data_IF_951715477184
#
_entry.id   IF_951715477184
#
_cell.length_a   1.000
_cell.length_b   1.000
_cell.length_c   1.000
_cell.angle_alpha   90.00
_cell.angle_beta   90.00
_cell.angle_gamma   90.00
#
_symmetry.space_group_name_H-M   'P 1'
#
loop_
_entity.id
_entity.type
_entity.pdbx_description
1 polymer ?
#
# COMPACT_ATOMS: atom_id res chain seq x y z
N UNK A 1 -51.86 38.04 16.75
CA UNK A 1 -50.83 38.13 15.78
C UNK A 1 -49.50 38.08 16.37
N UNK A 2 -48.63 37.21 16.78
CA UNK A 2 -48.30 36.01 16.22
C UNK A 2 -47.59 34.76 16.72
N UNK A 3 -48.19 33.84 17.18
CA UNK A 3 -47.45 33.30 17.98
C UNK A 3 -46.77 32.25 17.26
N UNK A 4 -45.11 31.88 17.71
CA UNK A 4 -44.39 31.11 16.98
C UNK A 4 -44.34 29.84 17.20
N UNK A 5 -44.12 28.77 16.69
CA UNK A 5 -45.08 27.41 16.29
C UNK A 5 -43.18 26.91 17.42
N UNK A 6 -44.13 25.39 17.55
CA UNK A 6 -42.61 24.59 17.89
C UNK A 6 -42.35 23.75 16.45
N UNK A 7 -41.32 23.48 16.60
CA UNK A 7 -40.43 22.84 15.39
C UNK A 7 -41.09 21.36 15.42
N UNK A 8 -40.71 20.33 14.34
CA UNK A 8 -41.06 19.33 14.19
C UNK A 8 -40.56 18.07 15.25
N UNK A 9 -41.17 17.04 15.32
CA UNK A 9 -40.78 16.22 15.89
C UNK A 9 -40.03 14.91 14.66
N UNK A 10 -38.78 14.58 15.21
CA UNK A 10 -37.85 13.79 14.50
C UNK A 10 -38.70 12.39 14.82
N UNK A 11 -39.34 12.16 13.72
CA UNK A 11 -40.14 10.65 14.16
C UNK A 11 -39.53 9.56 13.64
N UNK A 12 -38.22 8.95 14.18
CA UNK A 12 -37.49 8.02 13.65
C UNK A 12 -38.23 6.69 13.63
N UNK A 13 -38.95 6.50 12.54
CA UNK A 13 -39.45 5.23 12.65
C UNK A 13 -38.73 3.72 12.25
N UNK A 14 -38.02 3.22 13.34
CA UNK A 14 -37.39 2.32 13.23
C UNK A 14 -38.31 0.63 12.84
N UNK A 15 -37.96 0.71 11.54
CA UNK A 15 -38.91 -0.41 10.86
C UNK A 15 -38.35 -2.09 11.76
N UNK A 16 -39.73 -2.25 12.48
CA UNK A 16 -39.98 -4.09 12.85
C UNK A 16 -39.25 -4.91 11.77
N UNK A 17 -38.19 -5.42 11.49
CA UNK A 17 -37.99 -6.94 11.21
C UNK A 17 -37.51 -7.87 11.87
N UNK A 18 -37.94 -9.16 11.91
CA UNK A 18 -37.88 -10.24 13.03
C UNK A 18 -36.92 -11.12 13.01
N UNK A 19 -36.45 -10.96 14.29
CA UNK A 19 -35.62 -12.79 14.81
C UNK A 19 -34.96 -13.77 13.76
N UNK A 20 -33.77 -13.67 13.33
CA UNK A 20 -33.55 -14.94 13.47
C UNK A 20 -31.96 -15.26 14.29
N UNK A 21 -32.18 -16.22 14.91
CA UNK A 21 -31.35 -16.92 15.85
C UNK A 21 -30.04 -17.04 15.65
N UNK A 22 -29.20 -16.06 16.38
CA UNK A 22 -27.95 -16.44 16.97
C UNK A 22 -27.77 -16.01 18.22
N UNK A 23 -27.85 -16.50 19.75
CA UNK A 23 -27.38 -16.35 20.77
C UNK A 23 -26.05 -16.41 20.68
N UNK A 24 -24.88 -15.50 21.06
CA UNK A 24 -23.65 -15.80 21.98
C UNK A 24 -22.62 -14.01 22.20
N UNK A 25 -23.84 -13.44 21.30
CA UNK A 25 -22.93 -11.67 21.61
C UNK A 25 -24.24 -11.29 22.60
N UNK A 26 -23.88 -11.31 24.15
CA UNK A 26 -24.87 -10.94 24.84
C UNK A 26 -24.19 -9.12 25.03
N UNK A 27 -25.55 -8.59 24.85
CA UNK A 27 -25.54 -7.27 25.19
C UNK A 27 -24.90 -6.65 26.55
N UNK A 28 -23.68 -6.15 26.57
CA UNK A 28 -23.50 -5.83 27.66
C UNK A 28 -24.38 -4.65 28.52
N UNK A 29 -25.03 -4.67 29.52
CA UNK A 29 -26.17 -4.11 30.36
C UNK A 29 -25.31 -2.29 30.47
N UNK A 30 -26.32 -1.37 30.65
CA UNK A 30 -25.71 0.15 30.37
C UNK A 30 -24.92 0.17 31.68
N UNK A 31 -25.44 -0.38 32.98
CA UNK A 31 -24.59 -0.39 34.07
C UNK A 31 -23.06 -0.72 33.82
N UNK A 32 -22.96 -1.99 33.48
CA UNK A 32 -21.32 -2.87 33.40
C UNK A 32 -20.67 -2.10 32.07
N UNK A 33 -21.36 -1.22 31.30
CA UNK A 33 -20.77 -0.32 30.23
C UNK A 33 -20.17 0.88 31.02
N UNK A 34 -20.33 1.15 31.62
CA UNK A 34 -19.76 2.49 32.68
C UNK A 34 -18.93 1.99 33.33
N UNK A 35 -18.01 0.62 34.06
CA UNK A 35 -17.06 0.45 34.45
C UNK A 35 -16.12 -0.64 33.77
N UNK A 36 -16.37 -0.43 32.24
CA UNK A 36 -15.30 -1.17 31.68
C UNK A 36 -15.00 -0.38 30.49
N UNK A 37 -15.16 1.34 30.83
CA UNK A 37 -14.51 2.11 29.83
C UNK A 37 -13.53 2.48 29.15
N UNK A 38 -12.64 1.67 29.80
CA UNK A 38 -10.91 1.78 29.65
C UNK A 38 -10.43 0.07 28.45
N UNK A 39 -11.24 -0.90 28.79
CA UNK A 39 -10.93 -2.13 28.06
C UNK A 39 -11.59 -2.35 26.66
N UNK A 40 -11.33 -1.89 25.89
CA UNK A 40 -11.49 -2.33 24.25
C UNK A 40 -9.96 -3.59 24.37
N UNK A 41 -11.09 -4.76 23.80
CA UNK A 41 -10.51 -6.14 23.77
C UNK A 41 -9.44 -5.98 22.35
N UNK A 42 -9.86 -4.87 21.30
CA UNK A 42 -9.49 -5.17 20.19
C UNK A 42 -8.02 -3.83 20.37
N UNK A 43 -8.24 -2.64 20.78
CA UNK A 43 -7.45 -1.80 20.98
C UNK A 43 -6.58 -1.49 21.97
N UNK A 44 -5.59 -2.50 22.19
CA UNK A 44 -4.55 -2.07 23.23
C UNK A 44 -3.60 -0.56 22.86
N UNK A 45 -3.15 -0.03 24.18
CA UNK A 45 -2.37 1.12 24.39
C UNK A 45 -0.96 0.35 23.63
N UNK A 46 -0.68 1.28 22.85
CA UNK A 46 0.57 0.79 22.15
C UNK A 46 0.78 0.05 20.51
N UNK A 47 -0.36 -0.74 20.53
CA UNK A 47 -0.65 -1.60 19.35
C UNK A 47 -1.02 -0.39 17.59
N UNK A 48 -0.34 -0.45 17.48
CA UNK A 48 -0.72 0.42 15.68
C UNK A 48 -1.33 -1.06 14.55
N UNK A 49 -1.68 -1.89 15.34
CA UNK A 49 -2.18 -3.22 14.89
C UNK A 49 -3.51 -2.84 13.61
N UNK A 50 -4.59 -1.34 14.10
CA UNK A 50 -5.59 -1.03 12.93
C UNK A 50 -4.70 -0.48 11.85
N UNK A 51 -3.78 0.18 11.95
CA UNK A 51 -2.92 0.89 10.98
C UNK A 51 -2.37 0.27 10.10
N UNK A 52 -1.48 -1.00 10.49
CA UNK A 52 -0.72 -1.95 10.09
C UNK A 52 -2.09 -2.87 9.02
N UNK A 53 -2.67 -3.21 9.44
CA UNK A 53 -3.93 -4.53 9.11
C UNK A 53 -4.99 -3.45 7.24
N UNK A 54 -4.96 -2.27 8.35
CA UNK A 54 -5.49 -1.29 6.94
C UNK A 54 -4.29 -1.23 5.90
N UNK A 55 -3.08 -1.02 6.29
CA UNK A 55 -2.05 -0.94 4.78
C UNK A 55 -1.66 -2.30 4.55
N UNK A 56 -1.99 -3.55 5.00
CA UNK A 56 -2.20 -4.71 4.63
C UNK A 56 -2.99 -4.66 3.49
N UNK A 57 -3.91 -4.90 3.66
CA UNK A 57 -5.46 -4.83 3.36
C UNK A 57 -5.26 -3.87 1.72
N UNK A 58 -4.86 -2.49 2.09
CA UNK A 58 -4.67 -1.53 0.65
C UNK A 58 -3.78 -2.12 -0.24
N UNK A 59 -2.73 -2.53 0.19
CA UNK A 59 -1.38 -3.32 -1.17
C UNK A 59 -1.49 -4.59 -0.68
N UNK A 60 -2.49 -5.38 0.06
CA UNK A 60 -2.43 -6.52 -0.75
C UNK A 60 -1.64 -7.37 0.31
N UNK A 61 -0.78 -6.89 0.86
CA UNK A 61 0.65 -8.02 1.57
C UNK A 61 0.30 -9.08 2.15
N UNK A 62 0.50 -10.08 2.03
CA UNK A 62 0.48 -11.70 2.51
C UNK A 62 1.40 -11.66 4.03
N UNK A 63 2.47 -10.85 3.79
CA UNK A 63 3.55 -11.39 5.01
C UNK A 63 3.54 -10.35 5.82
N UNK A 64 3.34 -10.52 6.96
CA UNK A 64 3.56 -8.93 7.88
C UNK A 64 4.89 -9.30 8.06
N UNK A 65 5.78 -9.69 7.80
CA UNK A 65 7.40 -9.70 8.03
C UNK A 65 7.87 -8.71 6.64
N UNK A 66 7.33 -9.07 5.87
CA UNK A 66 7.56 -7.57 5.03
C UNK A 66 7.30 -6.16 5.21
N UNK A 67 6.50 -6.26 5.49
CA UNK A 67 5.40 -4.80 6.11
C UNK A 67 6.97 -4.19 7.74
N UNK A 68 7.23 -5.29 8.42
CA UNK A 68 8.08 -4.80 9.32
C UNK A 68 9.74 -4.54 8.76
N UNK A 69 9.92 -5.25 8.21
CA UNK A 69 11.18 -5.02 7.29
C UNK A 69 11.53 -3.70 6.52
N UNK A 70 10.72 -3.39 5.55
CA UNK A 70 10.35 -2.10 5.61
C UNK A 70 10.04 -0.80 6.31
N UNK A 71 9.42 -1.24 7.29
CA UNK A 71 9.36 -0.19 8.58
C UNK A 71 10.90 -0.05 9.02
N UNK A 72 11.63 -1.25 9.23
CA UNK A 72 13.05 -1.10 9.52
C UNK A 72 13.82 -0.01 8.53
N UNK A 73 13.81 -0.44 7.29
CA UNK A 73 14.54 0.26 6.51
C UNK A 73 13.97 1.63 6.46
N UNK A 74 12.97 1.87 6.41
CA UNK A 74 12.63 3.48 6.69
C UNK A 74 13.21 4.02 8.34
N UNK A 75 13.35 3.65 8.83
CA UNK A 75 13.78 4.13 10.51
C UNK A 75 15.40 3.78 9.95
N UNK A 76 15.60 2.87 8.94
CA UNK A 76 17.36 3.08 8.87
C UNK A 76 18.05 4.81 8.11
N UNK A 77 16.88 5.07 7.34
CA UNK A 77 16.99 6.07 6.49
C UNK A 77 16.96 7.08 7.13
N UNK A 78 15.90 7.39 8.09
CA UNK A 78 15.64 8.66 9.13
C UNK A 78 16.90 8.27 9.57
N UNK A 79 17.78 7.40 9.93
CA UNK A 79 19.01 7.56 11.29
C UNK A 79 19.83 8.08 10.62
N UNK A 80 20.19 7.55 8.93
CA UNK A 80 21.11 8.46 8.45
C UNK A 80 20.93 10.05 7.85
N UNK A 81 19.84 10.31 7.73
CA UNK A 81 19.20 11.64 7.30
C UNK A 81 19.48 12.51 8.46
N UNK A 82 19.44 11.98 9.99
CA UNK A 82 19.36 12.93 10.69
C UNK A 82 21.18 13.12 11.52
N UNK A 83 21.54 12.07 11.07
CA UNK A 83 23.49 12.14 11.17
C UNK A 83 23.92 13.13 10.20
N UNK A 84 23.28 12.86 9.07
CA UNK A 84 24.04 13.84 7.83
C UNK A 84 23.56 15.53 8.33
N UNK A 85 22.20 15.74 9.10
CA UNK A 85 22.00 17.00 10.04
C UNK A 85 23.12 17.31 10.75
N UNK A 86 23.39 16.43 11.46
CA UNK A 86 24.76 16.86 12.88
C UNK A 86 25.54 17.49 12.15
N UNK A 87 26.04 17.46 11.07
CA UNK A 87 27.37 17.92 10.25
C UNK A 87 27.21 19.02 10.28
N UNK A 88 28.39 19.82 9.85
CA UNK A 88 28.35 21.62 9.10
C UNK A 88 27.88 21.41 7.99
N UNK A 89 26.90 22.19 7.56
CA UNK A 89 26.24 22.37 6.23
C UNK A 89 27.92 22.47 4.85
N UNK A 90 28.69 23.30 5.55
CA UNK A 90 29.71 23.28 4.64
C UNK A 90 30.45 22.17 3.82
N UNK A 91 30.70 21.16 4.97
CA UNK A 91 31.68 19.56 4.56
C UNK A 91 31.39 18.79 3.22
N UNK A 92 32.41 18.97 2.40
CA UNK A 92 32.05 18.46 1.29
C UNK A 92 31.88 16.92 1.22
N UNK A 93 31.80 15.81 2.28
CA UNK A 93 31.52 15.09 2.61
C UNK A 93 29.60 14.98 2.98
N UNK A 94 29.42 15.85 3.74
CA UNK A 94 28.17 15.74 3.71
C UNK A 94 27.10 16.05 2.72
N UNK A 95 27.70 17.13 1.81
CA UNK A 95 26.95 17.64 0.47
C UNK A 95 26.96 16.14 -0.77
N UNK A 96 28.31 15.41 -1.05
CA UNK A 96 28.33 14.45 -1.88
C UNK A 96 27.52 12.92 -0.65
N UNK A 97 27.53 12.80 -0.04
CA UNK A 97 26.76 11.54 1.06
C UNK A 97 24.99 12.23 1.04
N UNK A 98 24.98 12.97 1.10
CA UNK A 98 23.22 13.80 0.43
C UNK A 98 22.89 13.67 -0.42
N UNK A 99 23.45 13.99 -1.62
CA UNK A 99 23.38 13.67 -3.20
C UNK A 99 22.97 12.07 -3.72
N UNK A 100 24.30 11.68 -2.63
CA UNK A 100 24.20 10.32 -3.02
C UNK A 100 23.02 8.89 -2.35
N UNK A 101 22.28 9.72 -1.25
CA UNK A 101 21.16 9.55 -0.46
C UNK A 101 19.92 9.87 -1.44
N UNK A 102 19.93 10.80 -1.47
CA UNK A 102 19.08 11.65 -2.52
C UNK A 102 18.10 10.80 -4.20
N UNK A 103 20.10 10.62 -4.82
CA UNK A 103 19.92 10.31 -5.65
C UNK A 103 18.89 8.41 -5.64
N UNK A 104 19.87 7.48 -4.38
CA UNK A 104 18.95 6.54 -4.74
C UNK A 104 17.79 6.41 -3.92
N UNK A 105 17.41 6.95 -3.51
CA UNK A 105 15.95 7.09 -3.32
C UNK A 105 14.80 7.81 -4.30
N UNK A 106 15.30 8.31 -4.90
CA UNK A 106 14.70 8.83 -6.17
C UNK A 106 14.72 8.04 -7.33
N UNK A 107 15.70 7.04 -7.52
CA UNK A 107 16.04 5.96 -8.49
C UNK A 107 15.04 4.80 -8.09
N UNK A 108 15.34 4.15 -6.55
CA UNK A 108 14.38 3.44 -6.15
C UNK A 108 12.94 4.20 -6.10
N UNK A 109 12.62 4.83 -6.41
CA UNK A 109 10.85 5.76 -6.48
C UNK A 109 10.42 5.71 -5.28
N UNK A 110 10.82 6.16 -4.34
CA UNK A 110 10.02 6.66 -2.93
C UNK A 110 10.68 7.53 -2.75
N UNK A 111 11.15 8.69 -3.31
CA UNK A 111 10.94 10.04 -3.10
C UNK A 111 10.67 10.69 -4.76
N UNK A 112 10.15 11.32 -4.84
CA UNK A 112 9.28 12.05 -6.57
C UNK A 112 10.32 13.84 -6.10
N UNK A 113 11.18 14.20 -5.57
CA UNK A 113 12.25 15.25 -6.00
C UNK A 113 13.30 14.72 -5.12
N UNK A 114 14.37 15.48 -5.20
CA UNK A 114 15.50 15.41 -4.90
C UNK A 114 16.27 16.47 -4.11
N UNK A 115 15.24 17.85 -4.03
CA UNK A 115 15.86 18.74 -3.60
C UNK A 115 15.55 18.98 -2.51
N UNK A 116 15.31 18.17 -1.47
CA UNK A 116 15.18 18.37 -0.01
C UNK A 116 15.23 17.37 0.99
N UNK A 117 16.33 17.64 1.77
CA UNK A 117 16.46 16.14 2.87
C UNK A 117 15.43 16.21 3.93
N UNK A 118 14.65 16.88 3.91
CA UNK A 118 13.09 16.64 4.84
C UNK A 118 12.54 15.77 4.29
N UNK A 119 12.35 15.71 2.88
CA UNK A 119 11.44 14.58 2.51
C UNK A 119 11.83 12.99 2.70
N UNK A 120 13.15 13.53 3.03
CA UNK A 120 13.70 11.47 3.48
C UNK A 120 13.47 11.60 4.43
N UNK A 121 13.53 12.22 5.35
CA UNK A 121 13.04 11.93 7.04
C UNK A 121 11.51 11.35 7.09
N UNK A 122 10.14 12.27 6.06
CA UNK A 122 9.26 12.19 6.04
C UNK A 122 8.76 10.69 5.27
N UNK A 123 9.87 9.81 5.05
CA UNK A 123 9.78 8.39 4.22
C UNK A 123 9.23 7.32 4.97
N UNK A 124 7.71 6.75 4.17
CA UNK A 124 6.69 5.92 5.17
C UNK A 124 6.92 4.68 4.37
N UNK A 125 6.73 3.63 5.40
CA UNK A 125 6.59 2.37 4.78
C UNK A 125 5.51 1.96 3.31
N UNK A 126 4.99 2.98 3.48
CA UNK A 126 3.83 2.92 2.62
C UNK A 126 4.04 3.49 0.58
N UNK A 127 5.20 4.34 1.01
CA UNK A 127 5.78 4.29 -0.21
C UNK A 127 6.66 3.34 -0.92
N UNK A 128 7.15 2.34 0.11
CA UNK A 128 7.87 1.62 -0.34
C UNK A 128 6.84 0.43 -0.81
N UNK A 129 5.73 0.03 -0.46
CA UNK A 129 4.76 -1.14 -0.63
C UNK A 129 4.54 -0.31 -2.15
N UNK A 130 4.03 1.04 -2.52
CA UNK A 130 3.66 1.51 -3.48
C UNK A 130 4.30 1.21 -4.90
N UNK A 131 5.79 0.78 -4.73
CA UNK A 131 6.99 0.03 -5.29
C UNK A 131 6.94 -1.16 -5.99
N UNK A 132 6.16 -1.80 -5.17
CA UNK A 132 6.25 -3.73 -5.20
C UNK A 132 5.56 -3.82 -6.26
N UNK A 133 5.94 -4.83 -7.33
CA UNK A 133 5.48 -5.49 -8.77
C UNK A 133 3.98 -5.36 -8.72
N UNK A 134 2.67 -5.70 -8.34
CA UNK A 134 1.76 -5.62 -8.26
C UNK A 134 0.81 -4.62 -7.82
N UNK A 135 1.66 -3.49 -7.47
CA UNK A 135 1.14 -1.84 -7.44
C UNK A 135 1.23 -1.03 -8.32
N UNK A 136 2.43 -1.54 -9.18
CA UNK A 136 3.29 -1.16 -10.21
C UNK A 136 2.31 -1.41 -11.35
N UNK A 137 1.82 -2.66 -11.56
CA UNK A 137 1.34 -3.28 -12.77
C UNK A 137 -0.33 -3.07 -12.70
N UNK A 138 -1.08 -2.32 -11.57
CA UNK A 138 -2.08 -1.74 -11.59
C UNK A 138 -2.21 -0.13 -11.51
N UNK A 139 -1.43 0.18 -11.43
CA UNK A 139 -0.92 1.63 -11.73
C UNK A 139 -0.89 1.98 -13.12
N UNK A 140 -0.23 0.82 -14.29
CA UNK A 140 0.28 0.60 -15.53
C UNK A 140 -0.97 -0.15 -16.50
N UNK A 141 -2.37 -0.13 -16.21
CA UNK A 141 -3.69 -0.22 -16.21
C UNK A 141 -2.96 -2.12 -16.85
N UNK A 142 -2.12 -2.82 -16.48
CA UNK A 142 -1.77 -4.71 -16.99
C UNK A 142 -3.13 -5.36 -15.92
N UNK A 143 -3.48 -4.94 -14.88
CA UNK A 143 -4.10 -5.25 -14.15
C UNK A 143 -5.26 -4.17 -13.33
N UNK A 144 -6.46 -5.05 -13.27
CA UNK A 144 -7.29 -3.79 -12.71
C UNK A 144 -7.54 -3.84 -11.23
N UNK A 145 -6.90 -5.19 -10.42
CA UNK A 145 -6.99 -5.28 -8.93
C UNK A 145 -5.54 -5.49 -8.81
N UNK A 146 -4.98 -5.38 -7.26
CA UNK A 146 -3.71 -5.56 -6.98
C UNK A 146 -3.95 -7.17 -6.40
N UNK A 147 -4.76 -7.67 -6.38
CA UNK A 147 -5.63 -9.34 -6.13
C UNK A 147 -5.09 -9.80 -7.03
N UNK A 148 -5.86 -9.66 -8.39
CA UNK A 148 -5.39 -10.03 -9.59
C UNK A 148 -4.25 -10.33 -10.08
N UNK A 149 -3.01 -8.83 -10.07
CA UNK A 149 -1.82 -8.74 -10.27
C UNK A 149 -0.86 -9.59 -9.35
N UNK A 150 -1.04 -10.28 -8.24
CA UNK A 150 -0.34 -11.16 -7.81
C UNK A 150 -0.15 -12.22 -8.09
N UNK A 151 -1.98 -12.66 -8.66
CA UNK A 151 -2.02 -13.94 -9.21
C UNK A 151 -1.02 -14.44 -10.82
N UNK A 152 -1.49 -13.17 -11.34
CA UNK A 152 -0.84 -13.18 -12.60
C UNK A 152 0.64 -13.18 -12.18
N UNK A 153 1.56 -12.83 -11.43
CA UNK A 153 2.53 -12.55 -10.73
C UNK A 153 3.36 -14.03 -10.09
N UNK A 154 2.66 -14.85 -9.64
CA UNK A 154 2.87 -16.12 -9.30
C UNK A 154 2.55 -17.07 -10.77
N UNK A 155 1.50 -17.07 -11.41
CA UNK A 155 1.68 -17.66 -12.72
C UNK A 155 2.94 -17.67 -13.41
N UNK A 156 3.69 -16.73 -13.21
CA UNK A 156 4.67 -16.55 -14.14
C UNK A 156 4.73 -15.96 -15.73
N UNK A 157 3.52 -14.70 -15.21
CA UNK A 157 2.71 -14.54 -16.91
C UNK A 157 3.77 -12.89 -17.00
N UNK A 158 3.98 -12.26 -15.81
CA UNK A 158 5.05 -11.06 -15.60
C UNK A 158 6.79 -11.35 -16.46
N UNK A 159 7.26 -10.70 -16.39
CA UNK A 159 8.85 -10.14 -16.95
C UNK A 159 8.86 -8.84 -16.51
N UNK A 160 10.54 -8.36 -16.07
CA UNK A 160 11.02 -7.20 -16.04
C UNK A 160 12.23 -7.44 -16.92
N UNK A 161 11.94 -6.89 -17.64
CA UNK A 161 13.14 -6.78 -18.69
C UNK A 161 13.33 -8.29 -19.69
N UNK A 162 14.48 -8.96 -19.26
CA UNK A 162 14.14 -10.51 -19.68
C UNK A 162 14.12 -11.34 -18.51
N UNK A 163 13.97 -10.78 -17.62
CA UNK A 163 13.83 -12.23 -16.73
C UNK A 163 11.90 -12.24 -16.28
N UNK A 164 11.86 -13.22 -16.11
CA UNK A 164 10.25 -13.25 -15.57
C UNK A 164 10.26 -13.24 -13.86
N UNK A 165 9.23 -13.06 -13.46
CA UNK A 165 9.38 -12.78 -11.58
C UNK A 165 8.35 -13.62 -11.30
N UNK A 166 8.43 -14.17 -10.32
CA UNK A 166 7.40 -15.34 -9.61
C UNK A 166 6.72 -14.18 -8.51
N UNK A 167 7.88 -13.37 -7.63
CA UNK A 167 7.99 -13.01 -6.30
C UNK A 167 7.07 -11.65 -6.08
N UNK A 168 5.76 -11.96 -5.84
CA UNK A 168 4.84 -10.35 -5.96
C UNK A 168 5.64 -9.38 -4.79
N UNK A 169 6.51 -9.43 -3.99
CA UNK A 169 7.35 -8.74 -2.97
C UNK A 169 8.96 -7.71 -3.88
N UNK A 170 8.94 -8.71 -5.17
CA UNK A 170 9.95 -7.93 -5.98
C UNK A 170 9.07 -6.34 -6.02
N UNK A 171 10.60 -5.23 -5.79
CA UNK A 171 10.42 -3.55 -6.08
C UNK A 171 10.76 -3.47 -6.97
N UNK A 172 10.07 -2.60 -8.25
CA UNK A 172 10.39 -1.95 -9.15
C UNK A 172 10.88 -0.75 -8.87
N UNK A 173 11.88 -0.41 -9.24
CA UNK A 173 12.75 0.85 -9.62
C UNK A 173 12.34 1.28 -10.65
N UNK A 174 12.54 3.00 -10.73
CA UNK A 174 12.20 4.33 -11.55
C UNK A 174 12.50 3.46 -13.16
N UNK A 175 13.89 3.27 -13.04
CA UNK A 175 14.41 2.60 -14.69
C UNK A 175 13.75 1.72 -14.88
N UNK A 176 13.26 0.34 -14.35
CA UNK A 176 12.63 -0.95 -14.17
C UNK A 176 11.32 -1.00 -14.92
N UNK A 177 10.15 0.19 -14.27
CA UNK A 177 9.08 0.31 -14.23
C UNK A 177 8.75 0.10 -16.07
N UNK A 178 9.62 0.62 -17.00
CA UNK A 178 9.21 0.58 -18.42
C UNK A 178 9.29 -0.83 -19.01
N UNK A 179 10.18 -1.61 -18.48
CA UNK A 179 10.38 -2.40 -18.76
C UNK A 179 9.27 -3.87 -17.95
N UNK A 180 8.08 -3.64 -17.61
CA UNK A 180 7.31 -4.17 -17.07
C UNK A 180 6.00 -4.87 -18.14
N UNK A 181 6.59 -5.83 -18.53
CA UNK A 181 6.25 -6.40 -19.48
C UNK A 181 5.06 -7.23 -19.82
N UNK A 182 4.30 -8.17 -20.41
CA UNK A 182 4.16 -9.72 -20.11
C UNK A 182 5.09 -10.65 -20.94
N UNK A 183 5.13 -11.61 -20.57
CA UNK A 183 5.85 -12.60 -20.69
C UNK A 183 5.31 -12.98 -22.21
N UNK A 184 5.82 -13.78 -23.53
CA UNK A 184 5.48 -13.91 -24.62
C UNK A 184 4.91 -14.47 -25.20
N UNK A 185 5.15 -15.99 -24.07
CA UNK A 185 4.11 -17.02 -24.24
C UNK A 185 3.37 -17.34 -23.27
N UNK A 186 2.63 -15.95 -22.70
CA UNK A 186 1.37 -15.69 -22.04
C UNK A 186 0.21 -15.38 -22.07
N UNK A 187 -0.73 -16.28 -22.35
CA UNK A 187 -2.28 -16.16 -22.68
C UNK A 187 -2.53 -14.87 -22.36
N UNK A 188 -2.32 -14.14 -21.55
CA UNK A 188 -3.05 -13.23 -21.21
C UNK A 188 -2.30 -11.63 -22.52
N UNK A 189 -1.18 -12.42 -22.59
CA UNK A 189 -0.68 -11.67 -23.89
C UNK A 189 -1.29 -11.38 -25.31
N UNK A 190 -1.63 -12.77 -25.36
CA UNK A 190 -2.62 -13.45 -26.32
C UNK A 190 -3.69 -13.20 -26.68
N UNK A 191 -4.69 -12.96 -25.57
CA UNK A 191 -6.01 -12.65 -25.37
C UNK A 191 -6.18 -10.90 -25.53
N UNK A 192 -4.77 -9.92 -25.15
CA UNK A 192 -5.02 -9.01 -25.30
C UNK A 192 -4.68 -8.14 -26.84
N UNK A 193 -3.66 -9.55 -27.61
CA UNK A 193 -3.30 -9.00 -28.91
C UNK A 193 -4.70 -9.71 -29.58
N UNK A 194 -5.01 -10.31 -29.32
CA UNK A 194 -6.54 -10.62 -30.06
C UNK A 194 -7.63 -9.59 -30.13
N UNK A 195 -7.56 -9.41 -28.56
CA UNK A 195 -8.34 -7.89 -28.48
C UNK A 195 -8.42 -6.96 -28.92
N UNK A 196 -6.90 -6.82 -29.52
CA UNK A 196 -6.70 -5.43 -30.13
C UNK A 196 -6.28 -5.78 -31.96
N UNK A 197 -7.17 -6.86 -32.28
CA UNK A 197 -6.39 -7.76 -33.61
C UNK A 197 -5.33 -7.71 -34.26
N UNK A 198 -4.21 -7.55 -33.39
CA UNK A 198 -3.13 -7.44 -33.70
C UNK A 198 -1.92 -9.13 -33.37
N UNK A 199 -3.01 -9.91 -33.46
CA UNK A 199 -2.63 -11.32 -33.07
C UNK A 199 -1.87 -11.62 -34.66
N UNK A 200 -0.44 -12.04 -34.41
CA UNK A 200 0.32 -12.48 -35.25
C UNK A 200 0.81 -14.29 -34.66
N UNK A 201 0.36 -15.23 -35.75
CA UNK A 201 0.49 -16.23 -35.44
C UNK A 201 1.72 -16.89 -35.37
N UNK A 202 3.14 -16.15 -36.46
CA UNK A 202 4.21 -16.92 -36.28
C UNK A 202 4.98 -16.26 -35.38
N UNK A 203 4.78 -15.70 -34.26
CA UNK A 203 5.59 -15.19 -33.15
C UNK A 203 5.43 -16.40 -31.85
N UNK A 204 4.33 -17.24 -31.90
CA UNK A 204 4.36 -18.18 -31.63
C UNK A 204 4.58 -19.97 -31.48
N UNK A 205 5.35 -20.06 -32.76
CA UNK A 205 5.82 -20.75 -33.05
C UNK A 205 7.22 -21.23 -33.14
#
# INVERSE_FOLDING_TARGET
PTARSPQPSVCLEIVHSPATSHPDLQLFTLAETHNVRKVSLYQWKGDDNIRVAKILRRYHIQNREDYVAYTHICGMVTKLSNKLKTLKPDDPFRIAMTDQLLDKLYNCGILTTTKSLQKAEEITASAICRRRLPIVMVRMKMAQTPRLAITFIEQGQVRVGPNVVTDPAFLVTRGMEDFVTWVDSSKVKRTVQKYNDKLDDFDMM
#
